data_IF_981472606566
#
_entry.id   IF_981472606566
#
_cell.length_a   1.000
_cell.length_b   1.000
_cell.length_c   1.000
_cell.angle_alpha   90.00
_cell.angle_beta   90.00
_cell.angle_gamma   90.00
#
_symmetry.space_group_name_H-M   'P 1'
#
loop_
_entity.id
_entity.type
_entity.pdbx_description
1 polymer ?
#
# COMPACT_ATOMS: atom_id res chain seq x y z
N UNK A 1 -8.40 -2.83 7.58
CA UNK A 1 -7.20 -2.80 7.94
C UNK A 1 -6.50 -1.81 8.32
N UNK A 2 -5.73 -1.48 9.74
CA UNK A 2 -5.50 -0.07 10.13
C UNK A 2 -4.31 0.59 9.34
N UNK A 3 -4.75 1.59 9.01
CA UNK A 3 -4.21 3.25 7.80
C UNK A 3 -4.31 3.97 9.07
N UNK A 4 -3.00 5.01 8.37
CA UNK A 4 -2.76 6.39 9.30
C UNK A 4 -2.72 7.33 8.32
N UNK A 5 -2.02 8.17 8.86
CA UNK A 5 -1.89 9.74 8.06
C UNK A 5 -0.36 10.21 8.20
N UNK A 6 0.66 10.69 8.03
CA UNK A 6 1.88 11.09 8.24
C UNK A 6 1.47 12.00 9.49
N UNK A 7 2.76 11.58 10.47
CA UNK A 7 1.97 12.42 11.92
C UNK A 7 1.21 11.64 12.93
N UNK A 8 0.64 10.77 12.21
CA UNK A 8 -0.14 10.16 13.08
C UNK A 8 0.56 9.29 14.24
N UNK A 9 0.31 9.11 15.90
CA UNK A 9 1.02 8.32 16.08
C UNK A 9 -0.08 7.18 16.96
N UNK A 10 0.23 5.36 16.34
CA UNK A 10 -0.82 4.83 16.53
C UNK A 10 -0.90 4.07 18.40
N UNK A 11 -2.04 4.09 18.78
CA UNK A 11 -2.59 4.59 20.17
C UNK A 11 -2.42 2.73 20.64
N UNK A 12 -1.68 2.42 21.10
CA UNK A 12 -1.17 1.34 22.23
C UNK A 12 -0.95 0.34 22.20
N UNK A 13 -1.78 -0.53 21.08
CA UNK A 13 -1.24 -2.03 20.72
C UNK A 13 -2.19 -2.68 19.53
N UNK A 14 -1.03 -2.80 18.49
CA UNK A 14 -1.36 -3.42 17.32
C UNK A 14 -1.43 -5.09 17.31
N UNK A 15 -2.36 -5.81 16.94
CA UNK A 15 -3.08 -6.89 17.54
C UNK A 15 -2.48 -7.49 16.06
N UNK A 16 -1.33 -8.62 15.91
CA UNK A 16 -1.28 -9.36 15.12
C UNK A 16 -1.98 -10.96 15.45
N UNK A 17 -2.79 -11.36 14.51
CA UNK A 17 -3.18 -12.88 14.64
C UNK A 17 -2.39 -13.73 13.84
N UNK A 18 -2.17 -15.15 13.92
CA UNK A 18 -2.09 -15.96 13.46
C UNK A 18 -2.54 -16.27 11.91
N UNK A 19 -1.14 -16.60 11.18
CA UNK A 19 -2.24 -16.91 9.67
C UNK A 19 -2.89 -18.73 10.12
N UNK A 20 -4.01 -19.46 9.56
CA UNK A 20 -4.33 -20.06 9.80
C UNK A 20 -3.15 -21.48 10.30
N UNK A 21 -1.59 -21.53 9.67
CA UNK A 21 -0.89 -22.49 10.04
C UNK A 21 0.14 -22.24 10.91
N UNK A 22 -0.02 -20.98 11.49
CA UNK A 22 0.59 -20.60 12.85
C UNK A 22 0.58 -20.77 13.47
N UNK A 23 1.56 -21.82 15.04
CA UNK A 23 1.17 -21.69 16.06
C UNK A 23 2.45 -20.83 16.98
N UNK A 24 1.92 -20.17 17.91
CA UNK A 24 3.17 -19.29 18.72
C UNK A 24 3.44 -19.93 20.03
N UNK A 25 2.89 -21.17 20.61
CA UNK A 25 3.35 -22.36 21.57
C UNK A 25 4.78 -22.36 21.52
N UNK A 26 5.27 -22.35 20.35
CA UNK A 26 7.06 -23.21 20.26
C UNK A 26 7.55 -21.49 20.41
N UNK A 27 7.33 -20.15 20.52
CA UNK A 27 8.18 -19.14 20.68
C UNK A 27 8.28 -18.78 22.49
N UNK A 28 9.48 -18.01 22.68
CA UNK A 28 9.58 -17.76 24.00
C UNK A 28 9.20 -16.10 24.33
N UNK A 29 9.49 -16.00 23.19
CA UNK A 29 9.68 -14.28 23.04
C UNK A 29 9.17 -13.37 21.10
N UNK A 30 9.09 -12.49 21.30
CA UNK A 30 8.63 -11.73 20.23
C UNK A 30 10.01 -10.79 19.80
N UNK A 31 10.42 -10.01 19.12
CA UNK A 31 10.66 -8.40 18.92
C UNK A 31 9.98 -8.16 17.27
N UNK A 32 9.82 -6.06 17.29
CA UNK A 32 9.05 -5.77 16.69
C UNK A 32 10.47 -4.61 15.92
N UNK A 33 10.21 -4.51 14.58
CA UNK A 33 10.71 -3.13 14.00
C UNK A 33 10.07 -2.68 13.08
N UNK A 34 10.46 -1.40 13.08
CA UNK A 34 9.38 -0.65 11.69
C UNK A 34 10.42 0.05 10.43
N UNK A 35 9.78 -0.73 9.18
CA UNK A 35 10.58 -0.32 8.56
C UNK A 35 9.85 0.76 7.62
N UNK A 36 10.54 1.56 7.22
CA UNK A 36 9.81 2.69 6.51
C UNK A 36 10.11 2.97 4.64
N UNK A 37 9.11 3.10 3.67
CA UNK A 37 9.03 2.77 2.51
C UNK A 37 10.46 3.07 1.66
N UNK A 38 11.54 3.92 2.35
CA UNK A 38 12.87 3.63 1.71
C UNK A 38 13.87 2.23 2.49
N UNK A 39 13.30 1.73 2.93
CA UNK A 39 13.70 0.73 3.76
C UNK A 39 14.52 0.97 4.63
N UNK A 40 14.79 2.04 5.52
CA UNK A 40 15.09 2.19 6.61
C UNK A 40 14.54 1.57 7.31
N UNK A 41 15.32 1.22 8.97
CA UNK A 41 15.16 0.51 10.00
C UNK A 41 14.34 1.78 11.17
N UNK A 42 13.54 1.48 11.87
CA UNK A 42 12.83 2.12 13.05
C UNK A 42 13.12 1.33 14.00
N UNK A 43 13.57 1.90 15.20
CA UNK A 43 13.73 1.32 16.37
C UNK A 43 12.16 1.97 17.45
N UNK A 44 12.27 1.86 18.97
CA UNK A 44 11.41 1.95 19.40
C UNK A 44 9.88 1.29 19.67
N UNK A 45 9.19 -0.23 19.15
CA UNK A 45 8.10 -1.01 19.00
C UNK A 45 8.87 -1.80 19.95
N UNK A 46 7.61 -2.82 20.65
CA UNK A 46 8.18 -3.69 21.25
C UNK A 46 6.87 -4.87 20.98
N UNK A 47 7.19 -5.59 21.07
CA UNK A 47 6.44 -7.09 20.66
C UNK A 47 6.65 -7.85 21.89
N UNK A 48 5.21 -8.48 22.53
CA UNK A 48 5.07 -9.46 23.30
C UNK A 48 4.02 -10.67 23.19
N UNK A 49 4.07 -11.64 23.67
CA UNK A 49 3.56 -12.84 23.39
C UNK A 49 2.68 -13.30 24.92
N UNK A 50 1.99 -11.91 25.61
CA UNK A 50 1.70 -12.23 26.95
C UNK A 50 0.21 -12.66 27.00
N UNK A 51 -0.18 -12.61 25.18
CA UNK A 51 -2.20 -12.86 25.12
C UNK A 51 -2.00 -14.19 24.55
N UNK A 52 -0.90 -14.97 24.73
CA UNK A 52 -0.98 -16.92 24.13
C UNK A 52 -2.17 -17.29 23.92
N UNK A 53 -2.68 -18.14 23.04
CA UNK A 53 -1.75 -19.05 22.37
C UNK A 53 -2.17 -18.02 21.22
N UNK A 54 -3.23 -16.84 20.91
CA UNK A 54 -4.21 -16.55 19.67
C UNK A 54 -3.59 -15.20 19.09
N UNK A 55 -2.32 -14.95 19.44
CA UNK A 55 -1.98 -13.15 18.78
C UNK A 55 -0.47 -12.59 19.39
N UNK A 56 0.36 -11.73 18.96
CA UNK A 56 1.17 -11.14 18.85
C UNK A 56 0.79 -9.73 18.84
N UNK A 57 1.13 -9.11 20.48
CA UNK A 57 1.00 -7.80 20.49
C UNK A 57 2.20 -6.81 20.51
N UNK A 58 1.91 -5.90 19.55
CA UNK A 58 3.01 -4.96 18.93
C UNK A 58 2.72 -3.72 19.57
N UNK A 59 3.85 -2.99 20.47
CA UNK A 59 3.62 -1.88 21.32
C UNK A 59 4.05 -0.70 20.54
N UNK A 60 3.22 0.75 20.32
CA UNK A 60 3.98 1.45 19.59
C UNK A 60 5.05 2.64 20.80
N UNK A 61 5.93 3.27 20.16
CA UNK A 61 6.07 4.41 21.14
C UNK A 61 5.23 5.25 21.46
N UNK A 62 5.83 6.32 22.55
CA UNK A 62 4.32 7.80 22.39
C UNK A 62 4.69 8.58 21.53
N UNK A 63 5.82 8.45 20.60
CA UNK A 63 6.08 9.68 19.66
C UNK A 63 5.49 8.88 18.33
N UNK A 64 5.11 9.94 17.11
CA UNK A 64 5.07 9.17 15.70
C UNK A 64 6.34 8.80 15.46
N UNK A 65 6.44 7.65 14.30
CA UNK A 65 7.73 7.41 13.61
C UNK A 65 7.39 7.75 12.31
N UNK A 66 5.88 7.41 12.49
CA UNK A 66 5.36 7.71 10.27
C UNK A 66 5.27 8.78 10.16
N UNK A 67 6.39 9.33 9.55
CA UNK A 67 6.91 10.86 9.20
C UNK A 67 6.82 10.93 7.65
N UNK A 68 6.47 9.96 6.97
CA UNK A 68 6.03 9.97 5.21
C UNK A 68 5.37 9.51 4.88
N UNK A 69 4.94 9.62 3.73
CA UNK A 69 3.59 8.79 3.05
C UNK A 69 4.52 7.50 3.06
N UNK A 70 3.90 6.47 2.33
CA UNK A 70 4.38 4.72 2.10
C UNK A 70 3.79 4.23 2.57
N UNK A 71 4.07 2.47 1.85
CA UNK A 71 3.68 1.70 2.71
C UNK A 71 4.71 1.44 3.68
N UNK A 72 4.73 1.29 5.13
CA UNK A 72 5.43 0.88 6.05
C UNK A 72 4.92 -0.70 6.51
N UNK A 73 6.11 -1.26 6.89
CA UNK A 73 6.01 -2.49 7.29
C UNK A 73 6.48 -2.99 8.83
N UNK A 74 6.16 -3.30 9.44
CA UNK A 74 5.99 -4.00 10.94
C UNK A 74 6.61 -5.86 10.46
N UNK A 75 7.75 -5.63 10.75
CA UNK A 75 8.69 -6.86 10.94
C UNK A 75 8.64 -7.37 12.14
N UNK A 76 7.76 -9.21 12.12
CA UNK A 76 8.15 -9.78 13.95
C UNK A 76 9.05 -10.61 14.03
N UNK A 77 10.03 -10.59 14.60
CA UNK A 77 10.72 -11.86 14.77
C UNK A 77 10.27 -12.60 16.38
N UNK A 78 10.13 -13.80 15.96
CA UNK A 78 9.76 -14.53 17.34
C UNK A 78 10.91 -15.57 17.25
N UNK A 79 11.42 -15.86 18.63
CA UNK A 79 12.66 -16.10 19.60
C UNK A 79 11.46 -17.81 19.95
N UNK A 80 12.28 -18.94 19.62
CA UNK A 80 11.92 -20.52 20.42
C UNK A 80 13.28 -20.38 21.29
N UNK A 81 12.86 -21.67 22.34
CA UNK A 81 13.54 -21.95 23.49
C UNK A 81 15.25 -22.34 23.13
N UNK A 82 15.03 -23.04 21.98
CA UNK A 82 16.54 -23.37 21.01
C UNK A 82 17.36 -21.99 20.39
N UNK A 83 16.75 -20.85 21.12
CA UNK A 83 17.24 -19.98 19.94
C UNK A 83 16.75 -19.61 18.84
N UNK A 84 16.44 -20.21 17.94
CA UNK A 84 15.89 -20.24 16.55
C UNK A 84 14.90 -19.12 16.39
N UNK A 85 15.44 -18.19 15.51
CA UNK A 85 14.39 -17.02 15.14
C UNK A 85 13.56 -16.93 13.94
N UNK A 86 12.47 -17.51 13.95
CA UNK A 86 11.42 -17.37 12.91
C UNK A 86 10.82 -15.70 12.63
N UNK A 87 10.61 -15.82 11.11
CA UNK A 87 10.28 -13.97 10.78
C UNK A 87 8.82 -14.41 10.67
N UNK A 88 7.94 -13.19 11.54
CA UNK A 88 6.11 -13.53 10.82
C UNK A 88 6.18 -12.45 9.62
N UNK A 89 4.94 -12.77 8.86
CA UNK A 89 4.75 -12.27 7.85
C UNK A 89 4.66 -10.71 7.75
N UNK A 90 5.37 -9.84 6.68
CA UNK A 90 5.28 -8.75 6.67
C UNK A 90 3.95 -7.92 7.19
N UNK A 91 3.62 -7.26 8.13
CA UNK A 91 2.71 -6.47 8.32
C UNK A 91 2.50 -5.06 8.20
N UNK A 92 2.00 -4.71 6.44
CA UNK A 92 1.50 -3.39 5.93
C UNK A 92 1.11 -2.46 6.50
N UNK A 93 1.31 -1.23 6.79
CA UNK A 93 0.66 0.15 7.02
C UNK A 93 0.77 1.31 6.21
N UNK A 94 -0.28 1.23 5.37
CA UNK A 94 -0.45 2.24 4.54
C UNK A 94 -0.64 3.47 5.47
N UNK A 95 0.31 4.63 5.05
CA UNK A 95 0.52 5.96 5.11
C UNK A 95 0.40 6.94 4.36
N UNK A 96 -0.91 7.76 4.85
CA UNK A 96 -0.96 8.77 3.81
C UNK A 96 -1.01 9.71 3.75
N UNK A 97 -1.02 10.67 3.09
CA UNK A 97 -0.82 12.35 2.96
C UNK A 97 -1.93 13.00 2.08
N UNK A 98 -2.50 13.65 3.19
CA UNK A 98 -3.33 14.96 2.30
C UNK A 98 -3.08 15.65 1.02
N UNK A 99 -2.54 15.65 0.35
CA UNK A 99 -1.92 15.80 -1.17
C UNK A 99 -2.90 16.46 -2.14
N UNK A 100 -4.22 16.27 -1.91
CA UNK A 100 -4.96 16.14 -2.67
C UNK A 100 -5.47 15.18 -3.57
N UNK A 101 -4.45 13.96 -3.69
CA UNK A 101 -5.23 13.11 -4.44
C UNK A 101 -6.04 12.02 -3.58
N UNK A 102 -6.41 10.77 -4.60
CA UNK A 102 -7.14 9.93 -3.84
C UNK A 102 -6.54 8.97 -2.51
N UNK A 103 -6.93 9.62 -1.40
CA UNK A 103 -6.95 8.23 -0.46
C UNK A 103 -7.73 7.27 -0.64
N UNK A 104 -7.58 6.37 -0.12
CA UNK A 104 -8.20 4.83 0.10
C UNK A 104 -9.70 5.21 0.73
N UNK A 105 -9.36 6.04 1.53
CA UNK A 105 -11.50 6.30 1.94
C UNK A 105 -11.97 6.95 0.66
N UNK A 106 -11.37 7.62 -0.45
CA UNK A 106 -12.08 8.64 -1.42
C UNK A 106 -12.49 7.89 -2.77
N UNK A 107 -11.01 6.91 -2.96
CA UNK A 107 -11.30 5.85 -4.11
C UNK A 107 -12.78 5.03 -3.97
N UNK A 108 -12.46 4.58 -2.46
CA UNK A 108 -13.69 3.65 -1.94
C UNK A 108 -14.98 3.75 -2.46
N UNK A 109 -14.75 5.32 -2.02
CA UNK A 109 -16.22 6.08 -2.02
C UNK A 109 -16.72 6.31 -3.54
N UNK A 110 -15.76 6.41 -4.64
CA UNK A 110 -16.31 5.75 -5.90
C UNK A 110 -15.97 4.88 -6.52
N UNK A 111 -15.25 3.59 -6.16
CA UNK A 111 -15.09 2.80 -6.68
C UNK A 111 -15.38 1.53 -5.49
N UNK A 112 -16.71 1.17 -5.76
CA UNK A 112 -17.67 -0.13 -4.81
C UNK A 112 -16.65 -1.21 -4.87
N UNK A 113 -15.77 -1.62 -5.92
CA UNK A 113 -15.37 -2.95 -6.01
C UNK A 113 -14.10 -3.12 -5.89
N UNK A 114 -12.92 -1.97 -5.19
CA UNK A 114 -11.77 -1.87 -4.86
C UNK A 114 -11.47 -2.90 -3.85
N UNK A 115 -10.17 -3.23 -3.74
CA UNK A 115 -9.61 -4.61 -2.84
C UNK A 115 -10.15 -4.31 -1.24
N UNK A 116 -10.19 -5.13 -0.87
CA UNK A 116 -10.81 -5.21 0.76
C UNK A 116 -9.36 -4.76 1.58
N UNK A 117 -8.41 -5.58 1.17
CA UNK A 117 -6.76 -5.30 1.84
C UNK A 117 -6.15 -3.62 1.15
N UNK A 118 -5.69 -3.15 2.32
CA UNK A 118 -5.53 -1.82 2.33
C UNK A 118 -4.27 -1.42 2.03
N UNK A 119 -3.25 -2.51 2.32
CA UNK A 119 -1.99 -2.66 1.64
C UNK A 119 -1.72 -2.34 0.38
N UNK A 120 -2.71 -3.21 -0.46
CA UNK A 120 -3.00 -4.10 -1.57
C UNK A 120 -3.46 -2.74 -2.97
N UNK A 121 -4.76 -2.49 -2.08
CA UNK A 121 -5.06 -1.06 -2.81
C UNK A 121 -3.93 0.48 -2.74
N UNK A 122 -3.40 0.57 -1.57
CA UNK A 122 -2.44 1.75 -1.44
C UNK A 122 -1.93 1.79 -2.34
N UNK A 123 -1.16 0.13 -2.63
CA UNK A 123 0.09 0.15 -3.49
C UNK A 123 -0.73 0.42 -4.86
N UNK A 124 -1.39 0.09 -5.47
CA UNK A 124 -2.06 0.68 -6.66
C UNK A 124 -2.27 1.89 -6.77
N UNK A 125 -2.80 2.46 -5.31
CA UNK A 125 -3.21 4.00 -6.01
C UNK A 125 -1.85 4.92 -5.66
N UNK A 126 -0.94 4.14 -5.16
CA UNK A 126 0.63 4.57 -5.21
C UNK A 126 1.10 5.00 -6.63
N UNK A 127 1.40 3.94 -6.90
CA UNK A 127 1.51 3.53 -8.42
C UNK A 127 0.98 4.52 -9.52
N UNK A 128 -0.42 4.39 -8.95
CA UNK A 128 -1.18 5.22 -10.38
C UNK A 128 -0.63 6.88 -10.15
N UNK A 129 -0.70 7.22 -9.30
CA UNK A 129 -0.50 8.15 -8.69
C UNK A 129 0.88 8.73 -9.47
N UNK A 130 2.13 8.21 -9.01
CA UNK A 130 2.95 8.09 -9.69
C UNK A 130 3.18 8.01 -11.08
N UNK A 131 2.34 7.43 -11.88
CA UNK A 131 2.27 7.39 -13.76
C UNK A 131 1.78 8.63 -13.28
N UNK A 132 0.39 8.91 -12.67
CA UNK A 132 -0.09 10.11 -13.17
C UNK A 132 0.53 11.41 -13.50
N UNK A 133 1.10 11.59 -12.60
CA UNK A 133 2.33 12.34 -12.39
C UNK A 133 3.40 12.56 -12.97
N UNK A 134 3.93 11.43 -13.90
CA UNK A 134 4.55 11.55 -14.84
C UNK A 134 4.57 11.78 -16.33
N UNK A 135 3.01 11.57 -16.55
CA UNK A 135 1.88 11.99 -17.55
C UNK A 135 1.60 12.99 -17.24
N UNK A 136 1.03 13.82 -16.21
CA UNK A 136 0.45 14.95 -16.06
C UNK A 136 1.37 16.38 -16.88
N UNK A 137 1.02 17.79 -16.45
CA UNK A 137 1.39 18.86 -16.99
C UNK A 137 1.94 19.20 -15.75
N UNK A 138 2.96 20.13 -15.46
CA UNK A 138 3.25 20.68 -13.95
C UNK A 138 2.04 21.23 -13.72
N UNK A 139 1.67 20.88 -12.32
CA UNK A 139 0.46 21.59 -11.75
C UNK A 139 1.68 22.43 -10.78
N UNK A 140 0.85 24.14 -10.83
CA UNK A 140 0.81 24.81 -9.40
C UNK A 140 -0.19 24.85 -8.73
N UNK A 141 -0.36 24.55 -7.07
CA UNK A 141 -1.90 24.60 -6.82
C UNK A 141 -2.68 23.43 -6.52
N UNK A 142 -3.17 23.23 -6.01
CA UNK A 142 -4.06 21.99 -5.59
C UNK A 142 -4.12 21.26 -6.98
N UNK A 143 -3.96 19.85 -6.70
CA UNK A 143 -4.62 18.82 -7.71
C UNK A 143 -6.26 18.79 -8.04
N UNK A 144 -5.96 18.81 -9.55
CA UNK A 144 -7.35 19.23 -10.16
C UNK A 144 -8.25 17.90 -9.98
N UNK A 145 -9.74 18.09 -10.09
CA UNK A 145 -10.33 17.00 -10.35
C UNK A 145 -10.21 15.73 -10.86
N UNK A 146 -9.99 16.82 -12.68
CA UNK A 146 -9.66 15.45 -13.68
C UNK A 146 -8.35 14.19 -13.25
N UNK A 147 -7.82 15.08 -12.43
CA UNK A 147 -5.91 14.34 -11.77
C UNK A 147 -7.03 13.09 -11.03
N UNK A 148 -7.13 12.94 -10.17
CA UNK A 148 -8.41 12.57 -8.93
C UNK A 148 -9.09 11.26 -9.61
N UNK A 149 -9.91 11.93 -11.20
CA UNK A 149 -10.54 11.43 -11.94
C UNK A 149 -9.90 10.05 -12.54
N UNK A 150 -8.35 10.39 -12.93
CA UNK A 150 -7.18 9.95 -13.98
C UNK A 150 -6.77 8.75 -13.31
N UNK A 151 -6.55 9.10 -12.04
CA UNK A 151 -5.80 8.00 -11.28
C UNK A 151 -6.89 6.78 -10.55
N UNK A 152 -7.88 7.39 -10.47
CA UNK A 152 -9.28 6.37 -9.94
C UNK A 152 -9.25 5.66 -11.19
N UNK A 153 -9.21 5.73 -12.58
CA UNK A 153 -9.07 4.79 -13.56
C UNK A 153 -8.25 4.54 -13.72
N UNK A 154 -6.78 4.99 -13.81
CA UNK A 154 -5.35 3.86 -14.02
C UNK A 154 -5.69 3.06 -12.50
N UNK A 155 -5.43 3.31 -11.40
CA UNK A 155 -5.98 1.97 -10.15
C UNK A 155 -7.10 0.96 -10.61
N UNK A 156 -8.12 1.22 -11.21
CA UNK A 156 -8.87 0.50 -11.55
C UNK A 156 -8.30 -0.51 -12.99
N UNK A 157 -7.50 -0.08 -14.00
CA UNK A 157 -6.66 -0.46 -14.84
C UNK A 157 -5.99 -1.60 -14.64
N UNK A 158 -5.18 -0.76 -13.50
CA UNK A 158 -3.85 -2.04 -12.96
C UNK A 158 -4.49 -2.63 -12.19
N UNK A 159 -5.62 -3.03 -11.51
CA UNK A 159 -6.34 -3.63 -10.67
C UNK A 159 -7.12 -4.94 -11.64
N UNK A 160 -7.47 -4.86 -12.31
CA UNK A 160 -8.56 -5.56 -13.74
C UNK A 160 -7.29 -6.64 -14.33
N UNK A 161 -6.01 -5.30 -14.51
CA UNK A 161 -5.24 -6.57 -14.96
C UNK A 161 -4.41 -7.49 -14.36
N UNK A 162 -4.37 -7.43 -13.14
CA UNK A 162 -4.12 -8.51 -12.65
C UNK A 162 -4.78 -9.32 -12.12
N UNK A 163 -6.30 -8.96 -12.10
CA UNK A 163 -7.10 -10.10 -11.72
C UNK A 163 -7.90 -11.14 -13.38
N UNK A 164 -7.63 -10.56 -14.28
CA UNK A 164 -7.71 -11.42 -15.35
C UNK A 164 -6.74 -12.39 -15.70
N UNK A 165 -7.25 -13.53 -15.09
CA UNK A 165 -6.61 -15.03 -15.54
C UNK A 165 -5.67 -14.87 -16.64
N UNK A 166 -4.51 -15.64 -17.05
CA UNK A 166 -3.93 -15.83 -18.04
C UNK A 166 -4.76 -17.11 -19.37
N UNK A 167 -5.85 -16.76 -19.10
CA UNK A 167 -7.01 -17.73 -20.22
C UNK A 167 -7.44 -16.82 -21.00
N UNK A 168 -6.82 -15.81 -21.82
CA UNK A 168 -7.22 -14.85 -23.22
C UNK A 168 -5.67 -15.30 -23.58
N UNK A 169 -5.92 -16.42 -24.70
CA UNK A 169 -5.58 -16.73 -25.67
C UNK A 169 -3.77 -17.40 -25.43
N UNK A 170 -3.97 -19.04 -25.67
CA UNK A 170 -2.84 -19.97 -25.89
C UNK A 170 -2.21 -19.58 -26.91
N UNK A 171 -0.17 -19.23 -26.94
CA UNK A 171 0.39 -19.17 -27.78
C UNK A 171 1.58 -19.45 -26.93
N UNK A 172 2.33 -20.30 -27.31
CA UNK A 172 3.12 -20.76 -26.88
C UNK A 172 4.41 -19.85 -27.28
N UNK A 173 5.74 -20.07 -25.74
CA UNK A 173 6.78 -19.44 -25.92
C UNK A 173 6.90 -17.67 -25.89
N UNK A 174 6.41 -17.06 -24.61
CA UNK A 174 7.08 -16.31 -23.76
C UNK A 174 6.38 -15.83 -22.63
N UNK A 175 6.99 -15.88 -21.20
CA UNK A 175 6.42 -14.90 -20.49
C UNK A 175 6.37 -13.74 -20.60
N UNK A 176 5.69 -13.00 -21.43
CA UNK A 176 5.37 -11.58 -21.50
C UNK A 176 4.84 -10.86 -20.37
N UNK A 177 5.57 -10.14 -19.55
CA UNK A 177 5.32 -9.75 -18.61
C UNK A 177 4.89 -8.45 -19.27
N UNK A 178 3.39 -8.38 -19.79
CA UNK A 178 2.48 -6.76 -20.37
C UNK A 178 3.00 -5.78 -19.14
N UNK A 179 4.00 -4.84 -19.61
CA UNK A 179 3.60 -3.74 -19.08
C UNK A 179 2.46 -2.83 -19.68
N UNK A 180 1.66 -2.95 -19.03
CA UNK A 180 0.10 -1.86 -19.14
C UNK A 180 0.69 -0.35 -19.17
N UNK A 181 0.30 0.03 -20.71
CA UNK A 181 1.03 1.48 -20.48
C UNK A 181 -0.61 2.08 -20.13
N UNK A 182 -0.49 3.11 -19.46
CA UNK A 182 -1.42 4.16 -19.10
C UNK A 182 -2.56 4.07 -20.24
N UNK A 183 -3.83 4.28 -20.38
CA UNK A 183 -4.74 4.41 -20.91
C UNK A 183 -4.98 5.66 -21.98
N UNK A 184 -4.90 5.78 -22.93
CA UNK A 184 -4.87 6.88 -24.26
C UNK A 184 -6.03 8.16 -23.41
N UNK A 185 -7.41 7.39 -22.94
CA UNK A 185 -8.38 8.02 -22.01
C UNK A 185 -7.76 9.23 -20.84
N UNK A 186 -7.32 8.37 -20.37
CA UNK A 186 -6.81 8.77 -19.03
C UNK A 186 -5.17 9.67 -19.34
N UNK A 187 -4.41 9.51 -20.26
CA UNK A 187 -3.79 10.57 -20.44
C UNK A 187 -4.27 11.89 -21.24
N UNK A 188 -5.49 11.75 -21.42
CA UNK A 188 -6.45 13.06 -21.99
C UNK A 188 -6.85 13.74 -20.58
N UNK A 189 -6.82 12.80 -19.93
CA UNK A 189 -7.60 13.94 -18.75
C UNK A 189 -6.03 14.43 -18.06
N UNK A 190 -5.09 14.09 -18.33
CA UNK A 190 -3.78 14.28 -17.52
C UNK A 190 -3.21 15.35 -18.16
N UNK A 191 -3.33 15.32 -19.79
CA UNK A 191 -3.05 16.18 -20.69
C UNK A 191 -4.08 16.48 -21.36
N UNK A 192 -5.22 17.40 -21.52
CA UNK A 192 -6.16 17.78 -22.36
C UNK A 192 -4.79 18.37 -23.67
N UNK A 193 -4.98 17.38 -24.47
CA UNK A 193 -4.61 17.78 -25.74
C UNK A 193 -5.35 19.06 -26.55
N UNK A 194 -4.70 20.41 -26.58
CA UNK A 194 -5.24 21.45 -26.79
C UNK A 194 -5.74 21.82 -28.12
N UNK A 195 -7.16 22.10 -28.21
CA UNK A 195 -7.61 22.22 -29.01
C UNK A 195 -7.00 23.90 -29.68
N UNK A 196 -6.03 23.95 -30.35
CA UNK A 196 -4.95 24.68 -30.49
C UNK A 196 -4.16 24.30 -32.02
N UNK A 197 -5.25 24.20 -33.13
CA UNK A 197 -4.51 24.06 -34.41
C UNK A 197 -5.77 23.68 -35.38
N UNK A 198 -6.47 24.27 -35.80
CA UNK A 198 -7.68 24.18 -36.80
C UNK A 198 -9.20 25.39 -36.84
N UNK A 199 -8.50 26.31 -36.40
CA UNK A 199 -9.26 27.54 -37.04
C UNK A 199 -8.80 28.93 -36.87
N UNK A 200 -7.98 29.38 -38.34
CA UNK A 200 -7.69 30.85 -38.60
C UNK A 200 -6.69 30.32 -39.10
#
# INVERSE_FOLDING_TARGET
MTRYYVGDSPVQVTVLAPEMSWSFALFESASARLVDPDGAQHEGLTASLEGLPEHIEVVWPKGSLLNKPGLWQVLVGLTAEDGKIEHFPPYGIPVEQHDGWHTIDSIRDVWREAPLDDAELFTYLDAAKDLCIAKADPITGPVPQRYRLAQAMQVRAMWNAGHVSSGGQYGSDDQAVYAYSMGYDIVKLLRPSGAIGGMF
#
